data_IF_173914198411
#
_entry.id   IF_173914198411
#
_cell.length_a   1.000
_cell.length_b   1.000
_cell.length_c   1.000
_cell.angle_alpha   90.00
_cell.angle_beta   90.00
_cell.angle_gamma   90.00
#
_symmetry.space_group_name_H-M   'P 1'
#
loop_
_entity.id
_entity.type
_entity.pdbx_description
1 polymer ?
#
# COMPACT_ATOMS: atom_id res chain seq x y z
N UNK A 1 -6.64 0.23 -0.03
CA UNK A 1 -6.19 -1.49 -0.68
C UNK A 1 -4.53 -1.19 0.18
N UNK A 2 -4.48 -1.70 0.65
CA UNK A 2 -3.10 -2.63 1.77
C UNK A 2 -3.18 -4.58 1.10
N UNK A 3 -2.12 -4.17 -0.04
CA UNK A 3 -2.28 -5.67 -0.76
C UNK A 3 -0.56 -5.50 -1.27
N UNK A 4 0.01 -6.85 -1.61
CA UNK A 4 1.43 -7.10 -2.22
C UNK A 4 2.22 -7.66 -1.29
N UNK A 5 1.73 -7.67 -0.03
CA UNK A 5 2.67 -8.88 1.21
C UNK A 5 3.00 -10.35 0.81
N UNK A 6 1.63 -10.45 0.49
CA UNK A 6 2.10 -11.89 0.09
C UNK A 6 2.95 -12.49 -1.62
N UNK A 7 2.10 -11.56 -2.91
CA UNK A 7 2.83 -11.09 -3.91
C UNK A 7 4.73 -10.88 -3.68
N UNK A 8 4.77 -10.26 -3.11
CA UNK A 8 6.26 -9.94 -2.96
C UNK A 8 6.83 -10.56 -2.31
N UNK A 9 6.79 -10.91 -0.98
CA UNK A 9 6.94 -12.44 -0.06
C UNK A 9 7.13 -13.93 -0.87
N UNK A 10 6.19 -13.77 -2.28
CA UNK A 10 6.62 -15.28 -2.94
C UNK A 10 7.22 -14.73 -4.25
N UNK A 11 7.32 -13.68 -4.33
CA UNK A 11 8.56 -12.92 -6.15
C UNK A 11 7.76 -13.09 -7.16
N UNK A 12 6.60 -12.70 -7.02
CA UNK A 12 5.53 -12.47 -7.94
C UNK A 12 6.18 -11.14 -8.73
N UNK A 13 6.36 -11.56 -9.81
CA UNK A 13 6.79 -10.75 -11.24
C UNK A 13 6.06 -9.13 -10.90
N UNK A 14 6.95 -7.95 -11.04
CA UNK A 14 6.27 -7.03 -10.77
C UNK A 14 5.33 -6.37 -11.77
N UNK A 15 6.14 -7.03 -13.05
CA UNK A 15 4.73 -6.46 -14.19
C UNK A 15 3.34 -7.05 -13.93
N UNK A 16 3.28 -7.85 -13.81
CA UNK A 16 1.98 -9.24 -13.27
C UNK A 16 1.30 -8.36 -12.02
N UNK A 17 2.06 -7.95 -10.99
CA UNK A 17 1.34 -7.53 -10.10
C UNK A 17 0.66 -5.96 -10.45
N UNK A 18 1.18 -5.14 -10.89
CA UNK A 18 1.09 -4.22 -11.73
C UNK A 18 -0.07 -4.35 -12.71
N UNK A 19 -0.15 -5.13 -13.84
CA UNK A 19 -1.23 -5.48 -14.21
C UNK A 19 -2.46 -5.78 -13.43
N UNK A 20 -2.29 -6.82 -12.48
CA UNK A 20 -3.64 -6.70 -11.52
C UNK A 20 -4.01 -5.83 -10.99
N UNK A 21 -3.10 -4.90 -10.48
CA UNK A 21 -3.50 -3.62 -9.44
C UNK A 21 -3.77 -2.82 -10.14
N UNK A 22 -3.71 -2.60 -11.60
CA UNK A 22 -4.90 -1.76 -12.36
C UNK A 22 -5.79 -2.23 -12.41
N UNK A 23 -6.04 -3.65 -12.87
CA UNK A 23 -7.46 -4.07 -13.10
C UNK A 23 -8.39 -4.29 -11.68
N UNK A 24 -8.20 -4.21 -10.65
CA UNK A 24 -8.40 -3.98 -9.24
C UNK A 24 -9.17 -2.27 -9.68
N UNK A 25 -8.20 -1.47 -9.75
CA UNK A 25 -7.97 0.08 -9.95
C UNK A 25 -9.18 0.03 -10.42
N UNK A 26 -9.68 -0.13 -12.13
CA UNK A 26 -10.30 -0.23 -12.65
C UNK A 26 -11.34 -0.46 -12.06
N UNK A 27 -12.12 -1.83 -11.86
CA UNK A 27 -12.91 -2.33 -10.87
C UNK A 27 -13.51 -1.73 -9.92
N UNK A 28 -12.93 -1.44 -8.73
CA UNK A 28 -13.12 -0.56 -7.98
C UNK A 28 -13.94 1.21 -8.42
N UNK A 29 -13.17 1.90 -9.47
CA UNK A 29 -13.51 3.16 -9.84
C UNK A 29 -14.92 2.82 -10.84
N UNK A 30 -14.92 1.51 -11.76
CA UNK A 30 -16.39 1.31 -12.09
C UNK A 30 -17.83 1.26 -11.34
N UNK A 31 -17.26 0.60 -10.02
CA UNK A 31 -18.10 0.73 -9.19
C UNK A 31 -18.58 2.00 -7.86
N UNK A 32 -17.76 2.77 -7.74
CA UNK A 32 -17.48 3.67 -6.92
C UNK A 32 -16.07 4.70 -7.93
N UNK A 33 -17.05 5.03 -8.40
CA UNK A 33 -16.58 6.72 -9.76
C UNK A 33 -15.93 7.75 -8.91
N UNK A 34 -16.43 8.25 -7.82
CA UNK A 34 -15.93 9.58 -7.08
C UNK A 34 -14.91 8.76 -5.66
N UNK A 35 -15.20 7.58 -5.16
CA UNK A 35 -13.91 7.26 -4.13
C UNK A 35 -12.59 7.69 -4.39
N UNK A 36 -11.90 8.07 -3.28
CA UNK A 36 -10.90 8.56 -2.87
C UNK A 36 -9.79 6.92 -2.73
N UNK A 37 -9.14 6.69 -3.52
CA UNK A 37 -8.61 4.85 -3.84
C UNK A 37 -7.24 5.71 -3.13
N UNK A 38 -6.86 5.37 -2.06
CA UNK A 38 -5.33 5.13 -1.80
C UNK A 38 -4.89 3.75 -1.52
N UNK A 39 -3.46 3.28 -2.89
CA UNK A 39 -2.85 2.43 -2.75
C UNK A 39 -1.42 2.56 -1.09
N UNK A 40 -1.87 1.72 -0.28
CA UNK A 40 -0.71 1.87 0.99
C UNK A 40 0.26 0.71 0.61
N UNK A 41 1.58 0.98 0.94
CA UNK A 41 2.44 -0.07 1.27
C UNK A 41 2.42 -0.73 2.41
N UNK A 42 2.36 -1.86 2.37
CA UNK A 42 2.47 -2.32 4.10
C UNK A 42 3.63 -2.08 5.16
N UNK A 43 3.63 -2.31 6.00
CA UNK A 43 4.43 -1.87 7.38
C UNK A 43 5.45 -3.43 7.33
N UNK A 44 4.85 -4.34 7.10
CA UNK A 44 5.38 -6.00 7.13
C UNK A 44 6.31 -5.98 6.03
N UNK A 45 6.78 -5.20 5.02
CA UNK A 45 7.79 -5.30 3.97
C UNK A 45 8.88 -4.53 4.49
N UNK A 46 10.05 -5.30 4.13
CA UNK A 46 11.76 -4.79 4.76
C UNK A 46 12.54 -5.20 4.01
N UNK A 47 13.01 -4.28 3.10
CA UNK A 47 14.52 -4.35 2.45
C UNK A 47 15.84 -4.96 3.11
N UNK A 48 15.34 -4.94 4.58
CA UNK A 48 17.01 -5.55 5.36
C UNK A 48 17.16 -7.10 5.45
N UNK A 49 16.40 -7.81 4.49
CA UNK A 49 17.23 -8.79 4.33
C UNK A 49 17.59 -9.36 3.04
N UNK A 50 17.91 -7.91 1.79
CA UNK A 50 18.73 -7.68 0.75
C UNK A 50 17.62 -7.82 -0.29
N UNK A 51 16.43 -8.61 -0.02
CA UNK A 51 15.96 -8.72 -1.12
C UNK A 51 14.95 -7.56 -1.86
N UNK A 52 15.38 -6.30 -1.38
CA UNK A 52 14.69 -5.09 -2.00
C UNK A 52 13.47 -5.09 -2.26
N UNK A 53 12.68 -6.02 -1.80
CA UNK A 53 11.49 -5.98 -1.72
C UNK A 53 10.60 -4.79 -1.23
N UNK A 54 10.47 -4.27 -0.41
CA UNK A 54 9.88 -2.60 0.29
C UNK A 54 9.89 -1.77 -1.34
N UNK A 55 11.27 -1.11 -1.50
CA UNK A 55 11.28 -0.82 -2.88
C UNK A 55 10.95 -1.52 -3.92
N UNK A 56 10.94 -2.80 -4.09
CA UNK A 56 10.16 -2.71 -5.23
C UNK A 56 8.39 -2.90 -5.35
N UNK A 57 7.77 -3.10 -4.04
CA UNK A 57 6.53 -3.04 -4.11
C UNK A 57 5.82 -1.72 -3.57
N UNK A 58 7.06 -0.68 -3.33
CA UNK A 58 6.70 1.06 -3.44
C UNK A 58 6.97 1.45 -4.86
N UNK A 59 7.34 0.42 -5.81
CA UNK A 59 7.56 0.99 -6.94
C UNK A 59 6.24 0.66 -8.21
N UNK A 60 6.43 -0.16 -7.94
CA UNK A 60 4.91 -0.93 -8.19
C UNK A 60 3.66 0.03 -7.91
N UNK A 61 3.39 -0.07 -6.52
CA UNK A 61 2.16 0.50 -6.08
C UNK A 61 2.22 1.80 -6.99
N UNK A 62 3.13 2.78 -6.99
CA UNK A 62 3.54 4.29 -7.55
C UNK A 62 2.91 4.25 -9.24
N UNK A 63 3.56 2.66 -9.86
CA UNK A 63 3.10 2.86 -11.19
C UNK A 63 1.62 2.22 -11.53
N UNK A 64 1.23 1.77 -10.49
CA UNK A 64 -0.44 1.76 -10.48
C UNK A 64 -1.08 2.70 -10.90
N UNK A 65 -0.76 3.79 -9.35
CA UNK A 65 -1.43 5.09 -9.23
C UNK A 65 -1.48 6.17 -10.27
N UNK A 66 0.19 6.24 -10.78
CA UNK A 66 0.53 7.04 -11.77
C UNK A 66 -0.19 6.23 -13.07
N UNK A 67 -0.56 4.80 -13.37
CA UNK A 67 -1.44 4.72 -14.76
C UNK A 67 -2.67 5.27 -14.70
N UNK A 68 -3.37 5.53 -13.36
CA UNK A 68 -4.95 6.42 -12.87
C UNK A 68 -4.69 7.98 -13.07
N UNK A 69 -3.88 8.10 -12.79
CA UNK A 69 -3.37 9.95 -12.91
C UNK A 69 -3.29 10.20 -14.32
N UNK A 70 -2.36 9.21 -15.31
CA UNK A 70 -1.88 9.53 -16.78
C UNK A 70 -3.92 9.55 -17.08
N UNK A 71 -4.32 8.46 -16.81
CA UNK A 71 -5.93 8.75 -17.49
C UNK A 71 -7.07 10.11 -16.71
N UNK A 72 -6.27 10.65 -15.62
CA UNK A 72 -7.22 11.86 -15.54
C UNK A 72 -7.77 11.83 -14.34
N UNK A 73 -7.54 10.42 -13.53
CA UNK A 73 -7.91 10.24 -12.07
C UNK A 73 -7.37 10.63 -11.36
N UNK A 74 -7.67 11.69 -10.25
CA UNK A 74 -6.95 12.71 -9.69
C UNK A 74 -7.63 12.26 -8.05
N UNK A 75 -7.81 11.02 -7.72
CA UNK A 75 -8.27 10.27 -6.23
C UNK A 75 -7.95 9.37 -7.09
N UNK A 76 -6.76 8.78 -7.40
CA UNK A 76 -5.64 8.05 -6.47
C UNK A 76 -4.72 8.35 -5.87
N UNK A 77 -4.44 7.76 -4.65
CA UNK A 77 -3.14 8.29 -4.31
C UNK A 77 -1.98 6.76 -3.55
N UNK A 78 -0.98 7.54 -3.75
CA UNK A 78 0.11 6.71 -3.07
C UNK A 78 0.15 6.49 -1.70
N UNK A 79 0.23 5.86 -0.50
CA UNK A 79 0.99 6.52 0.50
C UNK A 79 1.59 5.23 0.86
N UNK A 80 1.93 4.96 2.31
CA UNK A 80 3.04 4.14 3.04
C UNK A 80 3.21 4.26 4.15
N UNK A 81 2.91 3.12 4.98
CA UNK A 81 2.74 2.46 6.08
C UNK A 81 4.14 2.58 6.93
N UNK A 82 4.68 3.19 7.75
CA UNK A 82 5.98 3.51 8.29
C UNK A 82 5.98 1.54 8.45
N UNK A 83 7.50 1.02 8.38
CA UNK A 83 8.37 0.01 8.33
C UNK A 83 7.66 -0.24 10.35
N UNK A 84 7.30 -1.78 10.09
CA UNK A 84 7.20 -2.49 11.75
C UNK A 84 8.51 -2.61 12.33
N UNK A 85 8.79 -2.01 13.85
CA UNK A 85 10.12 -1.86 14.24
C UNK A 85 9.76 -2.94 15.11
N UNK A 86 9.96 -4.47 15.22
CA UNK A 86 10.10 -5.10 16.05
C UNK A 86 10.18 -5.28 17.66
N UNK A 87 11.77 -4.43 17.47
CA UNK A 87 12.29 -4.13 18.55
C UNK A 87 11.81 -3.37 19.68
N UNK A 88 10.70 -2.45 19.18
CA UNK A 88 10.32 -1.09 19.67
C UNK A 88 8.67 -1.19 20.16
N UNK A 89 7.94 -1.92 18.82
CA UNK A 89 6.37 -1.86 18.81
C UNK A 89 6.01 -3.37 19.08
N UNK A 90 6.98 -4.47 19.08
CA UNK A 90 6.60 -5.88 19.12
C UNK A 90 5.90 -6.27 17.66
N UNK A 91 5.69 -7.51 17.53
CA UNK A 91 5.41 -8.05 16.60
C UNK A 91 3.95 -8.85 17.24
N UNK A 92 2.86 -8.96 16.52
CA UNK A 92 1.82 -10.10 16.48
C UNK A 92 1.99 -11.85 16.21
N UNK A 93 1.16 -12.70 15.76
CA UNK A 93 1.46 -13.59 15.11
C UNK A 93 2.00 -13.81 14.03
N UNK A 94 2.92 -14.32 13.84
CA UNK A 94 3.35 -14.84 12.66
C UNK A 94 4.53 -13.38 11.58
N UNK A 95 4.75 -12.84 12.59
CA UNK A 95 5.06 -11.48 12.31
C UNK A 95 3.85 -10.27 11.53
N UNK A 96 3.13 -10.40 11.98
CA UNK A 96 1.96 -9.60 11.54
C UNK A 96 2.15 -8.36 12.65
N UNK A 97 1.39 -7.19 12.18
CA UNK A 97 2.00 -6.15 13.13
C UNK A 97 1.05 -6.07 14.75
N UNK A 98 2.00 -5.46 15.49
CA UNK A 98 1.31 -5.36 16.76
C UNK A 98 0.09 -4.79 17.18
N UNK A 99 -0.46 -4.29 18.22
CA UNK A 99 -1.76 -3.78 18.42
C UNK A 99 -1.50 -1.75 17.76
N UNK A 100 0.18 -1.94 18.81
CA UNK A 100 1.37 -1.15 18.62
C UNK A 100 1.41 -0.02 17.17
N UNK A 101 1.70 -1.11 16.28
CA UNK A 101 1.80 -0.64 14.79
C UNK A 101 0.69 -0.67 14.01
N UNK A 102 -0.53 -1.39 14.64
CA UNK A 102 -1.66 -0.47 14.04
C UNK A 102 -2.35 0.86 14.65
N UNK A 103 -2.04 0.89 15.68
CA UNK A 103 -2.66 2.45 16.16
C UNK A 103 -1.41 3.44 15.52
N UNK A 104 -0.27 3.44 15.38
CA UNK A 104 0.38 4.18 14.26
C UNK A 104 -0.09 4.24 12.60
N UNK A 105 -0.31 3.03 12.03
CA UNK A 105 -0.62 2.63 10.37
C UNK A 105 -1.97 3.52 10.74
N UNK A 106 -3.04 3.15 11.91
CA UNK A 106 -4.14 4.09 11.97
C UNK A 106 -4.20 6.10 11.97
N UNK A 107 -3.27 6.50 12.84
CA UNK A 107 -2.75 7.79 12.89
C UNK A 107 -2.45 8.20 11.26
N UNK A 108 -1.62 7.22 10.91
CA UNK A 108 -0.93 7.75 9.38
C UNK A 108 -2.12 7.80 8.35
N UNK A 109 -2.87 6.77 8.32
CA UNK A 109 -4.03 6.58 7.57
C UNK A 109 -5.33 7.80 7.92
N UNK A 110 -5.56 7.95 8.97
CA UNK A 110 -6.44 9.21 9.61
C UNK A 110 -6.48 10.67 8.52
N UNK A 111 -4.80 10.64 8.59
CA UNK A 111 -3.70 11.91 8.33
C UNK A 111 -4.08 11.96 6.49
N UNK A 112 -4.05 10.62 6.37
CA UNK A 112 -4.13 10.75 4.55
C UNK A 112 -5.59 10.90 4.35
N UNK A 113 -6.09 10.46 4.67
CA UNK A 113 -7.90 10.58 4.43
C UNK A 113 -7.87 12.50 4.64
N UNK A 114 -7.80 12.33 5.75
CA UNK A 114 -8.43 14.02 6.20
C UNK A 114 -7.70 14.77 5.31
N UNK A 115 -6.66 14.79 4.96
CA UNK A 115 -5.53 15.47 3.64
C UNK A 115 -6.42 15.46 2.11
N UNK A 116 -7.53 14.68 2.05
CA UNK A 116 -7.85 14.60 0.82
C UNK A 116 -9.61 14.77 0.82
N UNK A 117 -10.17 14.51 1.74
CA UNK A 117 -11.41 14.36 1.91
C UNK A 117 -12.48 15.82 2.67
N UNK A 118 -11.68 16.62 3.34
CA UNK A 118 -12.03 17.97 4.47
C UNK A 118 -12.38 16.82 5.81
N UNK A 119 -12.23 15.66 6.16
CA UNK A 119 -12.74 14.86 7.63
C UNK A 119 -12.15 15.23 8.57
#
# INVERSE_FOLDING_TARGET
MNLGTNDFNFDVADDVFVASGIDLLKRVRSIYPEAHLFFALSPMLSDSLGADIRTRAAAALRTIVDSAVKRGDKRAYYMQFIEQRQARDGLGCSGHPSPRTHELAASQLVQAIQSKLCW
#
